data_IF_240665061109
#
_entry.id   IF_240665061109
#
_cell.length_a   1.000
_cell.length_b   1.000
_cell.length_c   1.000
_cell.angle_alpha   90.00
_cell.angle_beta   90.00
_cell.angle_gamma   90.00
#
_symmetry.space_group_name_H-M   'P 1'
#
loop_
_entity.id
_entity.type
_entity.pdbx_description
1 polymer ?
#
# COMPACT_ATOMS: atom_id res chain seq x y z
N UNK A 1 13.58 -13.89 -1.47
CA UNK A 1 12.57 -15.47 -1.84
C UNK A 1 12.38 -15.91 -0.18
N UNK A 2 12.84 -16.75 -0.28
CA UNK A 2 13.11 -18.36 0.55
C UNK A 2 12.86 -17.83 2.12
N UNK A 3 14.00 -16.60 2.34
CA UNK A 3 14.05 -16.09 3.52
C UNK A 3 12.84 -15.35 4.02
N UNK A 4 11.92 -14.27 3.39
CA UNK A 4 10.44 -13.92 3.21
C UNK A 4 9.46 -15.06 3.37
N UNK A 5 9.90 -16.41 2.69
CA UNK A 5 8.96 -17.54 3.20
C UNK A 5 8.35 -17.43 4.19
N UNK A 6 10.21 -17.65 5.10
CA UNK A 6 10.63 -17.97 6.07
C UNK A 6 10.20 -17.02 7.28
N UNK A 7 9.76 -15.84 7.23
CA UNK A 7 9.12 -14.70 7.58
C UNK A 7 7.74 -14.80 8.01
N UNK A 8 7.07 -14.94 6.81
CA UNK A 8 5.51 -15.15 6.46
C UNK A 8 5.06 -16.66 6.64
N UNK A 9 5.02 -17.26 7.32
CA UNK A 9 4.67 -18.59 6.92
C UNK A 9 2.77 -18.87 7.14
N UNK A 10 2.21 -17.74 7.15
CA UNK A 10 0.93 -17.34 6.80
C UNK A 10 0.67 -17.44 5.42
N UNK A 11 1.31 -16.43 4.94
CA UNK A 11 1.16 -16.55 3.35
C UNK A 11 1.16 -18.04 2.72
N UNK A 12 0.32 -17.97 1.74
CA UNK A 12 0.30 -19.46 1.35
C UNK A 12 1.56 -19.97 -0.20
N UNK A 13 1.02 -20.91 -0.19
CA UNK A 13 2.32 -21.26 -1.57
C UNK A 13 1.77 -20.38 -2.91
N UNK A 14 0.86 -20.69 -3.25
CA UNK A 14 0.25 -19.85 -4.31
C UNK A 14 0.12 -18.75 -4.42
N UNK A 15 0.03 -17.59 -3.31
CA UNK A 15 0.39 -16.58 -2.81
C UNK A 15 1.65 -15.83 -3.23
N UNK A 16 2.37 -16.41 -2.29
CA UNK A 16 3.80 -16.45 -2.65
C UNK A 16 4.63 -17.23 -4.00
N UNK A 17 3.81 -17.58 -4.53
CA UNK A 17 4.50 -17.87 -5.70
C UNK A 17 4.11 -16.39 -6.98
N UNK A 18 3.13 -15.84 -6.39
CA UNK A 18 2.48 -15.06 -7.41
C UNK A 18 3.29 -13.38 -6.92
N UNK A 19 3.79 -13.33 -5.34
CA UNK A 19 4.50 -12.24 -5.20
C UNK A 19 5.82 -12.50 -5.78
N UNK A 20 6.40 -13.55 -6.09
CA UNK A 20 7.64 -14.16 -6.79
C UNK A 20 7.62 -13.38 -8.52
N UNK A 21 6.78 -14.17 -8.98
CA UNK A 21 6.43 -13.47 -10.17
C UNK A 21 6.01 -11.77 -10.43
N UNK A 22 5.50 -11.11 -9.16
CA UNK A 22 5.26 -9.74 -9.06
C UNK A 22 6.17 -9.21 -9.22
N UNK A 23 7.80 -9.58 -8.34
CA UNK A 23 9.32 -8.79 -8.29
C UNK A 23 9.42 -9.55 -9.90
N UNK A 24 9.82 -10.63 -10.17
CA UNK A 24 10.14 -10.61 -11.79
C UNK A 24 9.34 -9.68 -12.59
N UNK A 25 8.28 -10.04 -12.94
CA UNK A 25 7.61 -8.59 -13.96
C UNK A 25 7.89 -7.30 -13.47
N UNK A 26 7.64 -6.92 -12.42
CA UNK A 26 8.26 -5.43 -11.88
C UNK A 26 9.56 -5.07 -12.21
N UNK A 27 10.67 -5.91 -12.60
CA UNK A 27 12.23 -5.89 -12.96
C UNK A 27 12.11 -5.87 -14.13
N UNK A 28 11.24 -6.28 -15.32
CA UNK A 28 11.37 -6.47 -16.54
C UNK A 28 10.99 -5.50 -16.79
N UNK A 29 9.83 -4.31 -16.07
CA UNK A 29 9.23 -2.89 -16.11
C UNK A 29 10.15 -2.16 -15.94
N UNK A 30 10.96 -2.37 -14.90
CA UNK A 30 11.60 -1.41 -14.33
C UNK A 30 12.98 -1.38 -15.50
N UNK A 31 13.66 -2.04 -15.79
CA UNK A 31 14.38 -2.07 -17.04
C UNK A 31 13.73 -1.61 -18.59
N UNK A 32 12.38 -1.24 -18.44
CA UNK A 32 12.45 -0.21 -19.95
C UNK A 32 11.44 1.25 -19.22
N UNK A 33 10.78 1.18 -18.08
CA UNK A 33 10.64 2.33 -17.49
C UNK A 33 10.95 2.53 -15.73
N UNK A 34 11.36 3.62 -15.54
CA UNK A 34 11.76 4.09 -14.15
C UNK A 34 10.62 3.95 -13.28
N UNK A 35 10.05 2.57 -12.52
CA UNK A 35 9.12 2.53 -11.61
C UNK A 35 10.09 2.62 -10.66
N UNK A 36 11.16 2.24 -10.03
CA UNK A 36 11.41 1.94 -8.83
C UNK A 36 13.34 2.19 -9.12
N UNK A 37 13.56 3.15 -8.02
CA UNK A 37 15.51 3.98 -8.25
C UNK A 37 15.76 2.34 -8.62
N UNK A 38 17.39 2.82 -9.37
CA UNK A 38 18.70 1.76 -9.71
C UNK A 38 18.69 0.90 -8.29
N UNK A 39 18.85 2.27 -6.98
CA UNK A 39 19.38 1.62 -6.28
C UNK A 39 18.86 0.10 -5.26
N UNK A 40 16.86 0.63 -5.51
CA UNK A 40 16.19 -0.19 -4.54
C UNK A 40 15.27 -1.56 -5.41
N UNK A 41 15.79 -1.29 -6.94
CA UNK A 41 15.81 -2.48 -7.86
C UNK A 41 16.39 -3.73 -7.47
N UNK A 42 17.81 -3.70 -7.15
CA UNK A 42 18.63 -5.06 -6.59
C UNK A 42 18.42 -5.57 -5.46
N UNK A 43 17.39 -4.87 -4.37
CA UNK A 43 17.32 -5.37 -3.21
C UNK A 43 15.79 -5.13 -2.75
N UNK A 44 14.70 -5.28 -4.10
CA UNK A 44 13.16 -5.27 -4.21
C UNK A 44 12.73 -6.04 -3.18
N UNK A 45 13.22 -6.84 -2.77
CA UNK A 45 12.28 -8.35 -2.03
C UNK A 45 12.51 -7.11 -0.61
N UNK A 46 13.91 -6.81 -0.16
CA UNK A 46 14.56 -5.98 1.04
C UNK A 46 13.63 -5.06 1.32
N UNK A 47 13.86 -4.46 0.06
CA UNK A 47 13.65 -2.73 0.12
C UNK A 47 12.08 -2.41 -0.02
N UNK A 48 11.14 -3.46 -0.46
CA UNK A 48 9.84 -3.25 -0.90
C UNK A 48 8.97 -3.94 -0.17
N UNK A 49 9.62 -5.55 -1.02
CA UNK A 49 8.23 -6.54 -0.30
C UNK A 49 8.23 -6.71 1.48
N UNK A 50 8.91 -6.98 1.76
CA UNK A 50 9.49 -7.20 3.04
C UNK A 50 8.87 -6.07 3.88
N UNK A 51 9.08 -4.51 3.73
CA UNK A 51 7.99 -3.80 4.11
C UNK A 51 6.75 -3.68 3.90
N UNK A 52 6.41 -4.37 3.06
CA UNK A 52 5.10 -4.29 2.22
C UNK A 52 4.25 -5.89 3.18
N UNK A 53 5.08 -6.86 3.09
CA UNK A 53 4.72 -7.87 4.16
C UNK A 53 4.76 -7.69 5.44
N UNK A 54 5.58 -6.76 5.81
CA UNK A 54 5.41 -6.66 6.98
C UNK A 54 4.06 -5.80 8.07
N UNK A 55 2.88 -5.49 7.02
CA UNK A 55 1.76 -5.23 7.04
C UNK A 55 1.32 -6.61 7.73
N UNK A 56 1.04 -7.58 6.97
CA UNK A 56 -0.09 -8.63 7.80
C UNK A 56 0.56 -8.97 8.76
N UNK A 57 1.90 -8.39 9.94
CA UNK A 57 2.04 -9.17 11.00
C UNK A 57 1.12 -8.10 11.89
N UNK A 58 0.56 -6.88 11.87
CA UNK A 58 0.01 -6.13 12.39
C UNK A 58 -1.62 -5.62 12.11
N UNK A 59 -1.83 -5.79 10.56
CA UNK A 59 -3.01 -5.31 10.24
C UNK A 59 -3.46 -6.30 9.30
N UNK A 60 -5.28 -5.94 9.15
CA UNK A 60 -5.79 -7.31 8.26
C UNK A 60 -6.69 -6.09 7.73
N UNK A 61 -7.04 -6.84 6.04
CA UNK A 61 -7.67 -6.16 5.37
C UNK A 61 -8.78 -6.73 5.23
N UNK A 62 -10.32 -6.16 5.56
CA UNK A 62 -11.53 -7.29 6.10
C UNK A 62 -12.29 -7.77 4.56
N UNK A 63 -12.43 -8.56 4.43
CA UNK A 63 -13.37 -8.96 2.91
C UNK A 63 -14.53 -8.14 2.46
N UNK A 64 -14.25 -7.61 1.22
CA UNK A 64 -15.47 -6.78 0.83
C UNK A 64 -14.82 -5.10 1.14
N UNK A 65 -13.67 -5.41 1.88
CA UNK A 65 -13.22 -3.13 2.17
C UNK A 65 -12.88 -2.48 0.58
N UNK A 66 -12.86 -1.72 0.62
CA UNK A 66 -12.59 -0.59 -0.65
C UNK A 66 -11.25 -0.55 0.02
N UNK A 67 -10.11 -0.84 -0.49
CA UNK A 67 -9.18 0.04 -0.80
C UNK A 67 -8.22 0.80 -1.83
N UNK A 68 -7.72 1.88 -1.44
CA UNK A 68 -6.98 3.14 -2.88
C UNK A 68 -5.89 2.70 -2.41
N UNK A 69 -4.82 2.75 -3.32
CA UNK A 69 -2.90 2.93 -3.34
C UNK A 69 -3.01 4.20 -3.97
N UNK A 70 -2.50 5.11 -3.14
CA UNK A 70 -2.37 6.47 -4.00
C UNK A 70 -1.28 7.08 -4.12
N UNK A 71 -0.60 7.05 -5.52
CA UNK A 71 0.65 6.80 -6.08
C UNK A 71 1.40 5.34 -5.75
N UNK A 72 0.85 4.63 -6.52
CA UNK A 72 1.56 3.07 -6.29
C UNK A 72 2.59 2.90 -7.00
N UNK A 73 3.03 3.97 -8.10
CA UNK A 73 4.80 3.57 -8.69
C UNK A 73 4.56 2.22 -9.17
N UNK A 74 5.34 1.69 -9.28
CA UNK A 74 5.66 0.35 -9.34
C UNK A 74 4.79 -1.12 -8.65
N UNK A 75 3.37 -0.14 -8.38
CA UNK A 75 2.65 -1.32 -8.13
C UNK A 75 2.79 -1.73 -6.39
N UNK A 76 3.37 -0.90 -5.37
CA UNK A 76 3.80 -1.06 -3.89
C UNK A 76 3.07 0.26 -3.04
N UNK A 77 2.12 0.03 -2.06
CA UNK A 77 2.25 -1.81 -1.43
C UNK A 77 1.11 -2.30 -2.17
N UNK A 78 0.12 -1.53 -3.27
CA UNK A 78 -0.91 -2.14 -3.52
C UNK A 78 -0.88 -3.79 -4.58
N UNK A 79 -0.33 -4.23 -5.14
CA UNK A 79 -0.17 -5.26 -5.58
C UNK A 79 -0.01 -6.81 -4.75
N UNK A 80 0.98 -6.26 -3.83
CA UNK A 80 1.36 -7.38 -2.83
C UNK A 80 0.30 -7.58 -1.64
N UNK A 81 -0.44 -6.72 -1.38
CA UNK A 81 -1.44 -6.88 -0.58
C UNK A 81 -2.88 -7.56 -1.15
N UNK A 82 -2.90 -6.74 -2.33
CA UNK A 82 -4.00 -7.05 -3.66
C UNK A 82 -4.23 -8.86 -3.29
N UNK A 83 -2.67 -9.59 -2.89
CA UNK A 83 -2.67 -11.07 -3.56
C UNK A 83 -2.35 -11.41 -2.43
N UNK A 84 -2.04 -10.90 -1.29
CA UNK A 84 -2.65 -11.35 0.25
C UNK A 84 -3.88 -11.54 0.86
N UNK A 85 -4.18 -10.32 0.35
CA UNK A 85 -5.97 -10.47 0.53
C UNK A 85 -6.89 -10.26 -1.07
N UNK A 86 -7.09 -11.61 -1.24
CA UNK A 86 -8.02 -11.87 -2.63
C UNK A 86 -9.68 -11.34 -2.33
N UNK A 87 -9.91 -11.08 -0.82
CA UNK A 87 -11.45 -10.93 -1.13
C UNK A 87 -11.60 -9.38 -0.93
N UNK A 88 -10.38 -8.43 -0.43
CA UNK A 88 -10.49 -7.35 -0.71
C UNK A 88 -10.09 -6.46 -1.69
N UNK A 89 -11.23 -5.37 -2.02
CA UNK A 89 -11.26 -4.53 -3.57
C UNK A 89 -9.90 -3.60 -4.10
N UNK A 90 -8.87 -3.57 -4.48
CA UNK A 90 -8.17 -2.23 -4.76
C UNK A 90 -8.21 -1.54 -5.87
N UNK A 91 -7.87 -0.24 -5.79
CA UNK A 91 -7.78 0.66 -6.83
C UNK A 91 -6.65 1.25 -6.39
N UNK A 92 -5.29 1.07 -7.37
CA UNK A 92 -3.93 1.68 -7.72
C UNK A 92 -4.41 2.85 -8.72
N UNK A 93 -3.66 3.84 -7.98
CA UNK A 93 -3.15 5.18 -8.97
C UNK A 93 -2.56 6.14 -9.09
N UNK A 94 -2.11 6.03 -9.95
CA UNK A 94 -0.69 7.22 -10.01
C UNK A 94 -0.91 8.30 -11.17
N UNK A 95 -0.46 9.21 -11.38
CA UNK A 95 -0.43 10.29 -11.93
C UNK A 95 -0.28 10.19 -13.17
N UNK A 96 0.88 9.40 -13.59
CA UNK A 96 1.78 9.59 -14.77
C UNK A 96 1.35 8.00 -15.51
N UNK A 97 0.58 8.19 -16.72
CA UNK A 97 0.34 7.28 -17.29
C UNK A 97 1.33 5.96 -18.02
N UNK A 98 2.21 6.35 -18.26
CA UNK A 98 3.15 5.01 -18.35
C UNK A 98 3.35 4.18 -17.23
N UNK A 99 3.42 4.59 -16.04
CA UNK A 99 3.57 4.29 -14.65
C UNK A 99 2.60 3.12 -14.49
N UNK A 100 0.89 3.71 -14.75
CA UNK A 100 0.12 2.70 -14.34
C UNK A 100 -0.52 1.89 -15.48
N UNK A 101 -0.17 1.88 -16.44
CA UNK A 101 -0.44 1.40 -17.24
C UNK A 101 0.95 -0.55 -17.35
N UNK A 102 1.67 0.24 -16.95
CA UNK A 102 2.68 -0.89 -16.18
C UNK A 102 2.16 -2.13 -15.09
N UNK A 103 1.63 -1.42 -14.22
CA UNK A 103 0.76 -1.54 -13.36
C UNK A 103 -0.18 -2.45 -13.69
N UNK A 104 -0.77 -1.97 -14.79
CA UNK A 104 -2.08 -2.77 -15.12
C UNK A 104 -1.76 -3.96 -16.01
N UNK A 105 -0.72 -4.01 -16.72
CA UNK A 105 -0.20 -5.46 -17.50
C UNK A 105 0.68 -5.95 -16.79
N UNK A 106 1.35 -5.78 -15.59
CA UNK A 106 1.45 -6.48 -14.25
C UNK A 106 -0.01 -7.37 -13.49
N UNK A 107 -0.94 -6.66 -13.11
CA UNK A 107 -2.08 -7.05 -12.62
C UNK A 107 -2.89 -8.00 -13.29
N UNK A 108 -2.75 -7.72 -15.10
CA UNK A 108 -3.16 -8.81 -15.67
C UNK A 108 -2.08 -10.23 -16.05
N UNK A 109 -1.50 -9.99 -16.18
CA UNK A 109 -0.25 -10.88 -16.54
C UNK A 109 -0.38 -11.45 -15.31
N UNK A 110 -0.53 -11.21 -13.74
CA UNK A 110 -0.83 -12.04 -12.29
C UNK A 110 -2.41 -12.54 -12.45
N UNK A 111 -3.66 -12.29 -13.33
CA UNK A 111 -4.49 -13.01 -12.98
C UNK A 111 -5.40 -12.31 -11.77
N UNK A 112 -4.65 -11.14 -11.48
CA UNK A 112 -5.92 -10.16 -9.97
C UNK A 112 -6.86 -10.09 -11.11
N UNK A 113 -8.38 -10.21 -10.44
CA UNK A 113 -9.55 -9.90 -10.28
C UNK A 113 -10.42 -8.75 -8.81
N UNK A 114 -9.48 -8.95 -7.99
CA UNK A 114 -9.54 -7.33 -7.33
C UNK A 114 -9.02 -6.29 -7.26
N UNK A 115 -8.53 -6.54 -8.56
CA UNK A 115 -7.55 -5.36 -8.68
C UNK A 115 -8.42 -4.35 -9.82
N UNK A 116 -7.86 -3.02 -9.93
CA UNK A 116 -8.80 -1.85 -10.89
C UNK A 116 -7.36 -1.38 -10.24
N UNK A 117 -6.66 -0.16 -11.46
CA UNK A 117 -5.78 0.39 -12.18
C UNK A 117 -6.69 1.66 -12.70
N UNK A 118 -6.15 3.37 -12.09
CA UNK A 118 -6.55 4.32 -12.55
C UNK A 118 -5.51 4.75 -13.05
N UNK A 119 -5.14 5.87 -13.79
CA UNK A 119 -4.65 7.17 -14.05
C UNK A 119 -5.44 8.28 -13.64
N UNK A 120 -4.73 8.61 -12.77
CA UNK A 120 -5.55 9.91 -11.14
C UNK A 120 -5.10 10.94 -10.79
N UNK A 121 -5.17 12.01 -9.96
CA UNK A 121 -3.84 12.31 -8.60
C UNK A 121 -5.54 11.75 -7.88
N UNK A 122 -5.06 12.15 -6.84
CA UNK A 122 -5.45 11.55 -5.50
C UNK A 122 -6.98 12.89 -5.32
N UNK A 123 -6.73 13.84 -5.50
CA UNK A 123 -7.68 14.75 -5.41
C UNK A 123 -8.99 14.67 -6.73
N UNK A 124 -8.65 13.81 -7.94
CA UNK A 124 -9.99 13.43 -8.56
C UNK A 124 -10.29 12.20 -8.68
N UNK A 125 -10.32 12.13 -7.51
CA UNK A 125 -10.99 10.48 -7.44
C UNK A 125 -12.34 10.78 -6.95
N UNK A 126 -13.13 10.61 -7.35
CA UNK A 126 -14.91 10.95 -6.51
C UNK A 126 -15.35 9.97 -5.74
N UNK A 127 -14.89 8.76 -5.41
CA UNK A 127 -15.20 7.63 -4.35
C UNK A 127 -14.65 7.68 -3.29
N UNK A 128 -15.20 7.34 -2.63
CA UNK A 128 -14.72 7.01 -0.86
C UNK A 128 -14.10 5.75 -0.40
N UNK A 129 -13.19 5.34 0.09
CA UNK A 129 -12.93 3.96 0.39
C UNK A 129 -13.21 3.61 2.00
N UNK A 130 -12.70 2.89 2.31
CA UNK A 130 -12.76 2.23 3.37
C UNK A 130 -11.16 2.26 4.25
N UNK A 131 -10.01 2.16 3.06
CA UNK A 131 -8.95 2.44 3.57
C UNK A 131 -8.03 2.79 2.65
N UNK A 132 -6.91 3.80 2.67
CA UNK A 132 -6.31 4.54 1.75
C UNK A 132 -4.56 4.06 2.58
N UNK A 133 -3.99 3.53 0.90
CA UNK A 133 -2.43 3.37 0.87
C UNK A 133 -1.56 4.33 0.43
N UNK A 134 -0.54 4.26 1.21
CA UNK A 134 0.41 5.77 0.91
C UNK A 134 1.63 5.17 1.06
N UNK A 135 2.81 5.07 -0.07
CA UNK A 135 4.41 5.32 0.60
C UNK A 135 4.62 6.22 -0.48
N UNK A 136 5.77 6.99 0.12
CA UNK A 136 6.64 7.76 -0.29
C UNK A 136 6.54 8.96 -1.54
N UNK A 137 5.40 9.39 -1.20
CA UNK A 137 4.67 10.22 -2.08
C UNK A 137 4.73 11.81 -1.84
N UNK A 138 4.63 12.17 -0.60
CA UNK A 138 4.90 13.15 -0.05
C UNK A 138 5.42 13.05 1.50
N UNK A 139 5.30 13.91 2.46
CA UNK A 139 5.52 13.83 3.71
C UNK A 139 4.06 13.45 4.03
N UNK A 140 3.95 12.94 5.93
CA UNK A 140 2.63 12.00 5.82
C UNK A 140 1.05 13.25 5.94
N UNK A 141 1.91 14.23 6.69
CA UNK A 141 1.18 15.45 6.82
C UNK A 141 0.12 15.68 5.24
N UNK A 142 1.00 15.79 3.96
CA UNK A 142 0.65 16.42 3.11
C UNK A 142 -0.01 15.46 2.55
N UNK A 143 0.43 14.03 2.83
CA UNK A 143 -0.25 12.92 2.03
C UNK A 143 -1.78 12.70 2.88
N UNK A 144 -1.84 12.79 4.07
CA UNK A 144 -3.12 13.35 4.87
C UNK A 144 -4.40 14.14 3.97
N UNK A 145 -3.58 15.77 3.87
CA UNK A 145 -4.17 16.19 3.35
C UNK A 145 -4.71 16.23 2.25
N UNK A 146 -4.22 15.33 0.79
CA UNK A 146 -4.72 15.29 -0.03
C UNK A 146 -5.54 13.74 -0.10
N UNK A 147 -5.73 13.00 0.61
CA UNK A 147 -6.61 11.66 0.70
C UNK A 147 -7.75 11.78 2.06
N UNK A 148 -7.29 12.27 2.78
CA UNK A 148 -8.42 12.89 3.85
C UNK A 148 -10.42 12.71 3.41
N UNK A 149 -10.64 13.27 2.38
CA UNK A 149 -11.90 13.32 1.73
C UNK A 149 -12.41 12.46 0.88
N UNK A 150 -11.42 11.49 0.90
CA UNK A 150 -11.64 10.50 -0.02
C UNK A 150 -12.26 9.17 1.09
N UNK A 151 -11.31 9.41 2.49
CA UNK A 151 -11.89 7.96 3.72
C UNK A 151 -13.40 8.01 3.97
N UNK A 152 -13.37 7.15 3.55
CA UNK A 152 -15.32 6.28 4.31
C UNK A 152 -15.84 6.63 5.46
N UNK A 153 -16.93 7.72 5.78
CA UNK A 153 -17.30 8.13 7.11
C UNK A 153 -17.92 7.38 7.79
N UNK A 154 -18.45 6.28 7.15
CA UNK A 154 -19.27 5.32 7.84
C UNK A 154 -18.43 3.96 8.12
N UNK A 155 -18.20 3.54 9.36
CA UNK A 155 -17.52 2.42 9.33
C UNK A 155 -18.23 1.09 9.46
N UNK A 156 -17.95 0.08 8.48
CA UNK A 156 -18.27 -0.82 8.05
C UNK A 156 -17.95 -1.70 8.37
N UNK A 157 -16.96 -1.91 8.92
CA UNK A 157 -15.85 -3.08 9.57
C UNK A 157 -15.29 -2.89 10.84
N UNK A 158 -14.86 -4.13 11.63
CA UNK A 158 -14.49 -3.64 13.15
C UNK A 158 -13.24 -2.88 13.34
N UNK A 159 -12.51 -2.66 12.29
CA UNK A 159 -11.79 -1.42 11.97
C UNK A 159 -12.18 -0.33 11.30
N UNK A 160 -11.93 0.70 11.94
CA UNK A 160 -12.56 2.24 11.33
C UNK A 160 -11.73 2.33 10.24
N UNK A 161 -12.51 3.08 9.37
CA UNK A 161 -11.72 3.38 7.96
C UNK A 161 -10.57 4.68 8.39
N UNK A 162 -9.41 3.76 7.67
CA UNK A 162 -8.46 4.83 7.75
C UNK A 162 -7.15 4.85 6.87
N UNK A 163 -6.40 5.09 7.32
CA UNK A 163 -4.93 5.88 6.18
C UNK A 163 -3.69 4.86 6.72
N UNK A 164 -3.15 4.15 5.92
CA UNK A 164 -1.84 3.23 5.82
C UNK A 164 -1.08 3.98 5.52
N UNK A 165 0.02 4.52 5.89
CA UNK A 165 0.99 5.04 5.49
C UNK A 165 2.37 4.57 5.43
N UNK A 166 3.38 3.78 4.64
CA UNK A 166 4.50 3.24 5.01
C UNK A 166 6.05 4.45 4.57
N UNK A 167 6.09 4.29 5.83
CA UNK A 167 7.72 5.51 5.86
C UNK A 167 8.93 5.26 6.77
N UNK A 168 9.98 5.78 6.27
CA UNK A 168 11.25 5.16 7.46
C UNK A 168 11.45 6.51 7.98
N UNK A 169 12.49 6.11 9.05
CA UNK A 169 12.52 7.69 9.88
C UNK A 169 11.75 8.14 11.32
N UNK A 170 12.44 9.69 11.51
CA UNK A 170 11.39 9.81 12.78
C UNK A 170 10.01 10.36 12.33
N UNK A 171 9.08 9.64 12.98
CA UNK A 171 7.41 10.57 12.62
C UNK A 171 7.30 11.72 13.61
N UNK A 172 7.79 12.19 14.59
CA UNK A 172 7.78 13.22 15.94
C UNK A 172 6.96 14.52 14.97
N UNK A 173 7.27 14.79 14.10
CA UNK A 173 6.85 16.24 13.55
C UNK A 173 5.40 16.34 12.50
N UNK A 174 5.54 14.88 12.19
CA UNK A 174 4.71 14.58 11.38
C UNK A 174 3.36 14.11 12.37
N UNK A 175 3.35 13.83 13.33
CA UNK A 175 1.69 13.51 14.25
C UNK A 175 1.95 14.34 15.02
N UNK A 176 2.69 15.47 15.62
CA UNK A 176 2.65 16.52 15.92
C UNK A 176 1.52 17.53 15.09
N UNK A 177 1.65 17.32 13.43
CA UNK A 177 0.75 18.18 12.89
C UNK A 177 -0.23 17.41 12.87
N UNK A 178 -0.28 16.08 13.09
CA UNK A 178 -1.57 15.10 12.86
C UNK A 178 -2.05 14.99 14.22
N UNK A 179 -1.75 16.01 15.06
CA UNK A 179 -2.34 15.57 16.44
C UNK A 179 -3.90 15.38 16.94
N UNK A 180 -4.99 15.74 15.71
CA UNK A 180 -6.26 15.13 15.56
C UNK A 180 -6.33 14.06 15.23
N UNK A 181 -5.55 13.53 14.83
CA UNK A 181 -5.78 11.76 14.38
C UNK A 181 -5.68 10.90 15.33
N UNK A 182 -6.05 9.63 15.60
CA UNK A 182 -5.54 8.50 16.56
C UNK A 182 -4.74 8.08 15.44
N UNK A 183 -3.44 7.86 15.81
CA UNK A 183 -2.33 7.12 15.09
C UNK A 183 -1.74 5.32 15.71
N UNK A 184 -1.56 4.73 15.13
CA UNK A 184 -0.95 3.56 15.77
C UNK A 184 0.65 3.60 14.61
N UNK A 185 1.45 3.09 15.57
CA UNK A 185 2.61 3.01 14.96
C UNK A 185 3.09 1.49 15.05
N UNK A 186 3.78 0.67 14.05
CA UNK A 186 3.99 -0.39 13.54
C UNK A 186 5.50 -0.74 13.16
N UNK A 187 6.44 -0.77 13.55
CA UNK A 187 7.65 -0.85 12.65
C UNK A 187 8.12 -2.28 12.26
N UNK A 188 8.41 -2.65 10.95
CA UNK A 188 8.63 -3.57 10.46
C UNK A 188 9.68 -4.27 10.96
N UNK A 189 9.37 -5.52 11.42
CA UNK A 189 10.51 -6.56 12.16
C UNK A 189 11.56 -6.71 10.14
N UNK A 190 13.07 -6.56 11.08
CA UNK A 190 14.20 -6.31 9.78
C UNK A 190 14.46 -5.82 8.80
N UNK A 191 13.53 -4.38 8.62
CA UNK A 191 13.95 -3.53 8.13
C UNK A 191 13.49 -1.82 8.65
N UNK A 192 13.88 -0.86 8.44
CA UNK A 192 13.99 0.41 8.77
C UNK A 192 12.85 1.43 8.59
N UNK A 193 11.32 0.40 8.09
CA UNK A 193 10.13 0.91 7.66
C UNK A 193 9.18 0.69 8.74
N UNK A 194 8.44 1.72 8.63
CA UNK A 194 7.20 2.01 9.82
C UNK A 194 5.70 2.17 9.72
N UNK A 195 4.99 1.26 9.24
CA UNK A 195 3.54 1.16 9.39
C UNK A 195 2.99 2.53 9.82
N UNK A 196 2.22 4.02 9.78
CA UNK A 196 1.57 4.62 10.82
C UNK A 196 0.14 4.17 10.12
N UNK A 197 -0.91 3.64 10.73
CA UNK A 197 -1.77 3.85 10.70
C UNK A 197 -2.66 5.01 11.62
N UNK A 198 -3.38 5.39 10.54
CA UNK A 198 -4.41 7.20 11.19
C UNK A 198 -5.79 6.79 10.92
N UNK A 199 -6.49 7.06 11.92
CA UNK A 199 -8.03 7.02 11.76
C UNK A 199 -8.81 8.29 12.76
N UNK A 200 -9.96 8.72 12.07
CA UNK A 200 -10.17 9.83 12.46
C UNK A 200 -10.81 9.62 13.99
N UNK A 201 -10.71 10.65 15.28
CA UNK A 201 -10.92 10.57 16.36
C UNK A 201 -12.12 10.26 16.67
N UNK A 202 -12.50 9.50 17.70
CA UNK A 202 -14.05 9.02 17.70
C UNK A 202 -14.41 10.51 18.82
N UNK A 203 -15.20 11.59 18.49
CA UNK A 203 -15.69 12.31 18.56
C UNK A 203 -16.70 12.06 20.15
N UNK A 204 -16.18 12.63 21.11
CA UNK A 204 -16.41 12.63 22.31
C UNK A 204 -18.00 13.30 22.10
N UNK A 205 -19.14 12.36 22.34
CA UNK A 205 -20.49 13.05 22.65
C UNK A 205 -20.79 14.01 23.51
#
# INVERSE_FOLDING_TARGET
>A
MDFLKSLFPEIDSASFDLLKKFVDLLREWNAKINLISRKDIDCLEMHHLLPTLGFLKKFTLPAGARVVDVGTGGGFPGIPLAICFPQTHFLLVDSIGKKIRAVEDMVKSLGLKNVQTQQARAEELNASFDFILGRAVASLPQFVTLVEKRLARQQRFAQKPGIFYLKGGDFSEDLQTLHNWHHELFNVPHCDKTWVYLSERATSL
#
